data_IF_313205991154
#
_entry.id   IF_313205991154
#
_cell.length_a   1.000
_cell.length_b   1.000
_cell.length_c   1.000
_cell.angle_alpha   90.00
_cell.angle_beta   90.00
_cell.angle_gamma   90.00
#
_symmetry.space_group_name_H-M   'P 1'
#
loop_
_entity.id
_entity.type
_entity.pdbx_description
1 polymer ?
#
# COMPACT_ATOMS: atom_id res chain seq x y z
N UNK A 1 9.49 5.15 -30.30
CA UNK A 1 9.07 5.08 -28.83
C UNK A 1 8.62 3.56 -28.08
N UNK A 2 9.23 2.62 -27.88
CA UNK A 2 8.95 1.29 -27.60
C UNK A 2 8.56 1.19 -25.61
N UNK A 3 8.66 2.43 -25.19
CA UNK A 3 8.89 2.11 -23.86
C UNK A 3 7.55 1.94 -23.32
N UNK A 4 6.65 2.35 -23.76
CA UNK A 4 5.15 2.71 -22.79
C UNK A 4 4.62 1.54 -22.43
N UNK A 5 4.76 0.29 -23.37
CA UNK A 5 3.57 -0.49 -23.54
C UNK A 5 4.39 -1.62 -23.09
N UNK A 6 5.50 -1.67 -22.32
CA UNK A 6 6.25 -2.64 -21.68
C UNK A 6 6.11 -2.04 -20.59
N UNK A 7 6.04 -1.01 -20.24
CA UNK A 7 5.74 -0.44 -18.63
C UNK A 7 4.41 -0.94 -18.42
N UNK A 8 3.55 -0.42 -19.35
CA UNK A 8 1.92 -1.01 -19.03
C UNK A 8 2.01 -2.16 -18.47
N UNK A 9 2.17 -3.44 -19.38
CA UNK A 9 2.70 -4.67 -19.31
C UNK A 9 3.24 -5.46 -17.76
N UNK A 10 4.48 -4.58 -17.57
CA UNK A 10 4.90 -5.15 -16.37
C UNK A 10 3.98 -4.87 -15.24
N UNK A 11 3.49 -3.04 -15.02
CA UNK A 11 2.74 -2.65 -13.93
C UNK A 11 1.38 -3.31 -13.71
N UNK A 12 0.70 -4.54 -14.95
CA UNK A 12 -0.19 -5.08 -15.16
C UNK A 12 0.13 -6.20 -13.82
N UNK A 13 1.45 -6.82 -14.47
CA UNK A 13 1.55 -8.12 -13.76
C UNK A 13 1.91 -7.84 -12.41
N UNK A 14 2.92 -6.91 -12.13
CA UNK A 14 3.33 -6.43 -10.57
C UNK A 14 1.74 -6.11 -9.87
N UNK A 15 0.51 -5.50 -10.63
CA UNK A 15 -1.10 -5.40 -9.44
C UNK A 15 -1.55 -6.97 -9.34
N UNK A 16 -1.49 -7.70 -10.25
CA UNK A 16 -1.81 -8.91 -10.46
C UNK A 16 -1.41 -9.60 -9.50
N UNK A 17 -0.15 -9.54 -9.51
CA UNK A 17 0.55 -10.66 -8.33
C UNK A 17 0.28 -10.41 -6.86
N UNK A 18 0.41 -8.66 -6.68
CA UNK A 18 -0.25 -7.93 -5.33
C UNK A 18 -1.60 -8.19 -4.70
N UNK A 19 -2.90 -8.65 -6.12
CA UNK A 19 -4.51 -8.67 -6.01
C UNK A 19 -4.28 -10.65 -6.11
N UNK A 20 -3.44 -11.26 -6.39
CA UNK A 20 -3.11 -12.44 -6.05
C UNK A 20 -2.79 -13.13 -4.80
N UNK A 21 -2.11 -12.07 -4.41
CA UNK A 21 -1.94 -12.46 -2.92
C UNK A 21 -2.64 -12.07 -1.40
N UNK A 22 -3.18 -11.02 -2.17
CA UNK A 22 -4.81 -10.49 -1.42
C UNK A 22 -5.82 -11.58 -1.09
N UNK A 23 -6.29 -11.99 -2.91
CA UNK A 23 -6.93 -12.93 -2.71
C UNK A 23 -6.57 -13.93 -1.92
N UNK A 24 -5.45 -14.63 -1.89
CA UNK A 24 -5.48 -16.10 -1.30
C UNK A 24 -5.07 -15.63 0.10
N UNK A 25 -4.29 -14.59 0.51
CA UNK A 25 -4.36 -13.99 2.13
C UNK A 25 -5.88 -13.48 2.89
N UNK A 26 -6.63 -13.62 1.81
CA UNK A 26 -8.03 -13.20 2.70
C UNK A 26 -8.84 -14.01 2.75
N UNK A 27 -9.50 -14.00 5.03
CA UNK A 27 -10.14 -15.20 5.14
C UNK A 27 -11.50 -15.02 4.29
N UNK A 28 -11.85 -15.24 3.14
CA UNK A 28 -12.82 -14.79 2.78
C UNK A 28 -13.09 -16.06 1.15
N UNK A 29 -13.51 -16.77 0.93
CA UNK A 29 -13.66 -17.58 -0.68
C UNK A 29 -14.18 -16.57 -1.54
N UNK A 30 -13.38 -16.88 -2.82
CA UNK A 30 -13.17 -16.23 -3.87
C UNK A 30 -14.42 -15.58 -4.63
N UNK A 31 -15.38 -16.17 -4.55
CA UNK A 31 -16.52 -15.93 -4.96
C UNK A 31 -17.21 -15.09 -4.14
N UNK A 32 -17.38 -14.61 -3.05
CA UNK A 32 -17.61 -13.71 -2.33
C UNK A 32 -16.47 -12.16 -2.56
N UNK A 33 -15.46 -12.49 -2.82
CA UNK A 33 -14.27 -11.77 -3.01
C UNK A 33 -14.85 -10.67 -4.15
N UNK A 34 -15.17 -11.55 -5.27
CA UNK A 34 -15.68 -11.51 -6.60
C UNK A 34 -17.19 -10.54 -6.46
N UNK A 35 -17.98 -11.19 -5.92
CA UNK A 35 -19.46 -10.43 -5.79
C UNK A 35 -19.10 -8.97 -5.05
N UNK A 36 -18.18 -9.34 -4.11
CA UNK A 36 -18.27 -7.78 -3.46
C UNK A 36 -17.33 -6.75 -3.95
N UNK A 37 -16.67 -7.35 -4.78
CA UNK A 37 -15.67 -6.41 -5.94
C UNK A 37 -17.14 -6.15 -7.31
N UNK A 38 -17.92 -6.38 -7.45
CA UNK A 38 -19.04 -6.48 -8.31
C UNK A 38 -17.98 -6.65 -9.73
N UNK A 39 -17.91 -7.72 -9.52
CA UNK A 39 -17.12 -8.70 -10.71
C UNK A 39 -17.63 -10.08 -10.67
N UNK A 40 -17.50 -10.79 -11.75
CA UNK A 40 -17.86 -12.25 -12.24
C UNK A 40 -16.28 -13.11 -11.25
N UNK A 41 -17.02 -14.39 -10.63
CA UNK A 41 -15.32 -15.01 -10.49
C UNK A 41 -14.61 -15.56 -11.48
N UNK A 42 -15.18 -15.76 -12.56
CA UNK A 42 -14.07 -16.04 -13.67
C UNK A 42 -13.43 -14.79 -14.13
N UNK A 43 -13.92 -13.79 -13.95
CA UNK A 43 -13.22 -12.59 -13.92
C UNK A 43 -11.91 -12.14 -13.26
N UNK A 44 -12.48 -12.23 -11.65
CA UNK A 44 -11.39 -12.41 -10.79
C UNK A 44 -10.41 -13.20 -11.14
N UNK A 45 -10.66 -14.61 -11.61
CA UNK A 45 -9.50 -15.47 -11.53
C UNK A 45 -8.32 -15.47 -12.87
N UNK A 46 -8.99 -14.63 -14.20
CA UNK A 46 -8.36 -14.14 -15.25
C UNK A 46 -7.55 -12.62 -14.45
N UNK A 47 -7.88 -11.83 -14.09
CA UNK A 47 -7.21 -11.18 -13.33
C UNK A 47 -5.82 -11.12 -12.57
N UNK A 48 -6.22 -12.21 -11.38
CA UNK A 48 -5.23 -12.88 -10.52
C UNK A 48 -4.05 -13.33 -11.17
N UNK A 49 -4.26 -13.72 -12.38
CA UNK A 49 -3.57 -15.11 -13.20
C UNK A 49 -2.92 -14.10 -14.42
N UNK A 50 -3.20 -12.84 -14.21
CA UNK A 50 -2.26 -11.83 -15.53
C UNK A 50 -2.97 -12.29 -16.50
N UNK A 51 -3.89 -13.00 -16.68
CA UNK A 51 -4.59 -13.15 -18.27
C UNK A 51 -5.42 -12.41 -18.83
N UNK A 52 -6.25 -10.76 -18.04
CA UNK A 52 -6.29 -9.78 -18.59
C UNK A 52 -5.89 -8.67 -17.78
N UNK A 53 -5.88 -7.53 -18.30
CA UNK A 53 -5.42 -5.81 -17.93
C UNK A 53 -6.57 -5.59 -16.50
N UNK A 54 -6.33 -4.87 -16.01
CA UNK A 54 -6.79 -4.65 -14.59
C UNK A 54 -7.02 -2.70 -14.46
N UNK A 55 -8.03 -2.43 -14.45
CA UNK A 55 -7.66 -0.68 -13.93
C UNK A 55 -7.40 -0.51 -12.81
N UNK A 56 -7.01 0.61 -12.12
CA UNK A 56 -7.09 0.59 -11.15
C UNK A 56 -8.33 1.04 -10.00
N UNK A 57 -9.31 1.74 -10.57
CA UNK A 57 -10.68 1.10 -10.05
C UNK A 57 -11.15 0.01 -9.42
N UNK A 58 -10.82 -1.15 -10.83
CA UNK A 58 -11.49 -2.32 -10.15
C UNK A 58 -10.05 -3.68 -9.11
N UNK A 59 -9.17 -2.44 -9.22
CA UNK A 59 -8.13 -3.50 -8.43
C UNK A 59 -7.66 -2.57 -6.70
N UNK A 60 -8.86 -1.37 -6.89
CA UNK A 60 -9.12 -0.48 -5.60
C UNK A 60 -10.21 -1.71 -4.98
N UNK A 61 -11.54 -2.00 -5.49
CA UNK A 61 -12.06 -2.70 -4.95
C UNK A 61 -12.04 -4.01 -4.66
N UNK A 62 -11.24 -4.63 -5.82
CA UNK A 62 -10.60 -5.97 -5.18
C UNK A 62 -10.03 -5.79 -3.70
N UNK A 63 -8.65 -5.35 -3.83
CA UNK A 63 -8.07 -4.86 -2.30
C UNK A 63 -9.04 -4.63 -1.47
N UNK A 64 -10.20 -4.03 -1.39
CA UNK A 64 -11.30 -3.33 -0.52
C UNK A 64 -11.85 -4.51 0.18
N UNK A 65 -12.44 -5.36 -1.19
CA UNK A 65 -13.20 -6.77 -0.94
C UNK A 65 -12.48 -7.90 0.20
N UNK A 66 -11.29 -7.64 -0.50
CA UNK A 66 -9.84 -8.97 0.54
C UNK A 66 -10.13 -7.70 1.74
N UNK A 67 -10.38 -6.53 2.41
CA UNK A 67 -9.83 -6.82 3.72
C UNK A 67 -8.39 -5.60 3.70
N UNK A 68 -8.36 -5.41 2.69
CA UNK A 68 -6.75 -4.44 2.43
C UNK A 68 -6.70 -3.22 2.11
N UNK A 69 -5.98 -2.34 2.81
CA UNK A 69 -5.58 -0.75 2.21
C UNK A 69 -5.36 -0.76 0.61
N UNK A 70 -6.32 -0.28 0.18
CA UNK A 70 -5.92 -0.45 -1.37
C UNK A 70 -4.62 0.48 -2.20
N UNK A 71 -4.98 1.69 -1.82
CA UNK A 71 -3.99 2.58 -2.00
C UNK A 71 -2.28 2.43 -1.75
N UNK A 72 -2.40 2.79 -0.37
CA UNK A 72 -1.05 2.02 0.14
C UNK A 72 -0.08 0.38 -0.63
N UNK A 73 -1.37 -0.19 -0.68
CA UNK A 73 -0.67 -1.34 -1.38
C UNK A 73 -0.86 -1.45 -3.16
N UNK A 74 -1.41 -0.86 -3.44
CA UNK A 74 -1.49 -0.07 -5.00
C UNK A 74 0.33 0.59 -5.35
N UNK A 75 0.36 1.63 -4.64
CA UNK A 75 1.83 2.08 -4.37
C UNK A 75 2.72 1.43 -4.51
N UNK A 76 2.87 0.63 -3.58
CA UNK A 76 4.08 -0.55 -2.96
C UNK A 76 3.87 -1.13 -4.60
N UNK A 77 3.23 -2.04 -5.35
CA UNK A 77 3.47 -3.09 -6.21
C UNK A 77 3.80 -2.21 -7.07
N UNK A 78 3.45 -1.15 -7.64
CA UNK A 78 3.37 -0.52 -8.77
C UNK A 78 4.63 0.31 -8.78
N UNK A 79 5.62 0.86 -7.77
CA UNK A 79 6.61 0.99 -7.25
C UNK A 79 7.97 0.44 -7.29
N UNK A 80 7.56 -1.43 -7.24
CA UNK A 80 8.39 -1.95 -7.58
C UNK A 80 8.70 -3.00 -6.31
N UNK A 81 7.47 -2.67 -4.89
CA UNK A 81 7.82 -3.46 -4.27
C UNK A 81 6.81 -4.15 -3.78
N UNK A 82 6.59 -4.87 -4.81
CA UNK A 82 5.57 -6.39 -4.17
C UNK A 82 5.48 -7.12 -3.06
N UNK A 83 7.06 -7.33 -2.82
CA UNK A 83 7.75 -8.07 -1.84
C UNK A 83 7.29 -7.54 -0.54
N UNK A 84 7.17 -6.41 -0.43
CA UNK A 84 6.64 -5.21 1.22
C UNK A 84 5.10 -5.36 0.52
N UNK A 85 4.47 -4.85 -0.41
CA UNK A 85 2.94 -5.16 -0.52
C UNK A 85 2.51 -6.39 0.15
N UNK A 86 2.73 -7.76 -0.09
CA UNK A 86 2.66 -8.89 0.04
C UNK A 86 2.44 -8.86 1.50
N UNK A 87 4.18 -8.49 2.11
CA UNK A 87 4.24 -8.85 3.21
C UNK A 87 3.64 -7.51 4.26
N UNK A 88 3.17 -6.42 4.12
CA UNK A 88 2.80 -5.89 4.90
C UNK A 88 0.79 -5.52 4.55
N UNK A 89 0.29 -5.93 3.79
CA UNK A 89 -1.49 -5.91 3.13
C UNK A 89 -2.06 -6.58 4.39
N UNK A 90 -1.54 -7.14 5.24
CA UNK A 90 -2.65 -7.32 6.26
C UNK A 90 -2.24 -6.92 7.51
N UNK A 91 -1.18 -6.14 7.77
CA UNK A 91 -0.48 -5.79 9.03
C UNK A 91 -0.88 -4.11 9.03
N UNK A 92 -0.99 -3.69 10.22
CA UNK A 92 -0.86 -1.96 10.12
C UNK A 92 -0.03 -1.63 9.97
N UNK A 93 1.02 -1.83 8.92
CA UNK A 93 1.82 -1.13 8.25
C UNK A 93 1.16 -0.20 7.16
N UNK A 94 0.69 -1.73 6.20
CA UNK A 94 -0.11 -0.93 4.84
C UNK A 94 -1.43 0.17 5.50
N UNK A 95 -2.05 -0.17 6.33
CA UNK A 95 -3.15 1.13 7.05
C UNK A 95 -2.31 2.67 7.56
N UNK A 96 -1.39 2.08 8.19
CA UNK A 96 -0.08 3.06 8.40
C UNK A 96 0.09 3.97 7.42
N UNK A 97 0.57 3.32 6.00
CA UNK A 97 1.24 4.17 4.74
C UNK A 97 -0.04 4.86 4.25
N UNK A 98 -1.15 4.06 3.88
CA UNK A 98 -2.37 4.34 3.48
C UNK A 98 -2.92 6.03 4.18
N UNK A 99 -3.04 6.00 6.16
CA UNK A 99 -3.21 7.86 6.10
C UNK A 99 -1.81 8.18 6.05
N UNK A 100 -1.36 8.22 6.34
CA UNK A 100 0.29 8.54 6.28
C UNK A 100 0.23 9.63 4.62
N UNK A 101 0.08 8.19 3.52
CA UNK A 101 -0.16 9.31 2.43
C UNK A 101 -0.95 10.31 2.47
N UNK A 102 -2.47 10.17 2.79
CA UNK A 102 -4.07 11.10 2.62
C UNK A 102 -3.56 11.88 3.71
N UNK A 103 -2.56 11.93 4.55
CA UNK A 103 -2.23 13.00 5.79
C UNK A 103 -1.12 14.16 5.00
N UNK A 104 -0.08 13.58 4.29
CA UNK A 104 0.89 14.03 4.29
C UNK A 104 0.93 15.50 3.37
N UNK A 105 0.69 15.24 2.36
CA UNK A 105 -0.07 16.46 1.45
C UNK A 105 -0.67 17.77 2.44
N UNK A 106 -1.50 17.85 2.86
CA UNK A 106 -2.09 18.46 3.67
C UNK A 106 -0.85 19.17 4.85
N UNK A 107 -0.68 18.41 5.41
CA UNK A 107 0.45 18.84 6.04
C UNK A 107 1.78 19.87 5.99
N UNK A 108 1.86 19.03 4.80
CA UNK A 108 2.90 19.94 3.72
C UNK A 108 2.42 20.91 3.84
N UNK A 109 1.45 21.24 3.07
CA UNK A 109 1.06 22.77 2.94
C UNK A 109 0.81 23.48 4.03
N UNK A 110 0.17 23.44 5.06
CA UNK A 110 0.30 23.69 6.10
C UNK A 110 1.66 24.16 6.64
N UNK A 111 2.26 23.15 6.88
CA UNK A 111 3.59 23.34 7.55
C UNK A 111 4.74 24.55 6.46
N UNK A 112 5.12 24.23 5.37
CA UNK A 112 5.61 24.80 4.33
C UNK A 112 5.14 26.34 3.16
N UNK A 113 3.95 26.39 3.52
CA UNK A 113 3.49 27.23 3.00
C UNK A 113 4.13 27.39 1.53
N UNK A 114 4.49 28.43 1.41
CA UNK A 114 5.30 29.31 -0.24
C UNK A 114 6.36 28.07 -0.17
N UNK A 115 7.24 28.09 1.06
CA UNK A 115 8.43 27.27 0.44
C UNK A 115 8.15 26.14 0.26
N UNK A 116 7.09 25.32 -0.52
CA UNK A 116 6.96 24.17 -1.20
C UNK A 116 7.58 24.05 -2.51
N UNK A 117 7.66 25.74 -2.86
CA UNK A 117 8.60 25.55 -3.94
C UNK A 117 9.96 25.12 -3.96
N UNK A 118 10.52 25.55 -3.11
CA UNK A 118 12.30 25.20 -2.39
C UNK A 118 12.14 23.55 -2.22
N UNK A 119 11.04 22.93 -2.57
CA UNK A 119 11.70 21.23 -2.11
C UNK A 119 12.66 20.53 -3.12
N UNK A 120 12.93 20.06 -2.89
CA UNK A 120 14.14 19.26 -3.79
C UNK A 120 14.04 17.83 -4.02
N UNK A 121 13.88 17.28 -5.08
CA UNK A 121 13.12 15.30 -4.94
C UNK A 121 14.78 14.96 -4.26
N UNK A 122 15.97 15.09 -4.75
CA UNK A 122 16.93 14.78 -4.01
C UNK A 122 17.07 14.71 -3.24
N UNK A 123 16.13 15.73 -2.14
CA UNK A 123 16.03 15.25 -0.74
C UNK A 123 15.22 14.56 -0.06
N UNK A 124 14.21 13.67 -0.84
CA UNK A 124 13.28 12.70 -0.57
C UNK A 124 14.11 11.58 0.28
N UNK A 125 15.09 10.85 -0.63
CA UNK A 125 15.38 9.74 0.39
C UNK A 125 16.09 10.33 1.64
N UNK A 126 16.49 11.29 1.56
CA UNK A 126 17.45 11.66 3.33
C UNK A 126 15.81 12.01 4.08
N UNK A 127 14.80 12.34 3.69
CA UNK A 127 13.48 12.84 4.63
C UNK A 127 13.15 11.08 4.66
N UNK A 128 13.13 10.20 3.95
CA UNK A 128 12.63 9.14 4.37
C UNK A 128 13.37 8.12 5.27
N UNK A 129 14.49 8.59 5.32
CA UNK A 129 15.46 7.82 6.62
C UNK A 129 15.20 8.38 7.55
N UNK A 130 15.15 9.83 7.82
CA UNK A 130 14.69 10.61 8.88
C UNK A 130 13.33 10.21 9.74
N UNK A 131 12.25 10.38 8.95
CA UNK A 131 10.97 9.53 9.01
C UNK A 131 11.15 7.94 9.76
N UNK A 132 11.69 7.18 8.96
CA UNK A 132 11.79 5.79 9.15
C UNK A 132 12.44 5.75 10.77
N UNK A 133 13.67 6.49 11.03
CA UNK A 133 14.28 6.37 12.66
C UNK A 133 13.23 7.37 13.83
N UNK A 134 12.26 8.40 12.74
CA UNK A 134 11.44 8.93 13.99
C UNK A 134 10.38 8.01 14.51
N UNK A 135 9.85 7.08 13.35
CA UNK A 135 8.95 6.02 13.50
C UNK A 135 9.56 4.90 14.71
N UNK A 136 11.00 4.50 14.24
CA UNK A 136 11.35 3.86 15.20
C UNK A 136 11.47 4.29 16.93
N UNK A 137 12.45 5.50 16.91
CA UNK A 137 12.36 5.85 18.09
C UNK A 137 11.06 6.08 18.98
N UNK A 138 9.81 6.11 18.08
CA UNK A 138 8.64 6.55 18.49
C UNK A 138 7.93 5.24 19.18
N UNK A 139 8.44 4.23 18.72
CA UNK A 139 7.83 2.31 19.03
C UNK A 139 8.21 2.05 20.08
N UNK A 140 9.78 2.60 20.25
CA UNK A 140 10.81 2.20 21.50
C UNK A 140 10.23 2.97 22.76
N UNK A 141 10.09 4.32 22.60
CA UNK A 141 9.49 5.13 23.20
C UNK A 141 8.04 4.65 24.00
N UNK A 142 7.11 4.35 23.39
CA UNK A 142 5.70 3.71 23.75
C UNK A 142 6.43 2.13 24.49
N UNK A 143 7.02 1.26 23.80
CA UNK A 143 7.27 -0.03 24.63
C UNK A 143 7.96 -0.10 25.85
N UNK A 144 9.02 1.11 26.02
CA UNK A 144 9.63 1.39 27.75
C UNK A 144 8.41 2.09 28.32
N UNK A 145 7.29 2.80 28.20
CA UNK A 145 6.25 3.25 28.81
C UNK A 145 5.24 2.18 29.49
N UNK A 146 4.92 1.14 28.28
CA UNK A 146 4.32 0.17 28.78
C UNK A 146 4.71 -1.21 29.86
N UNK A 147 6.15 -1.65 29.68
CA UNK A 147 6.98 -2.16 30.25
C UNK A 147 7.13 -1.48 31.82
N UNK A 148 7.32 -0.02 31.95
CA UNK A 148 6.95 0.53 32.92
C UNK A 148 5.16 0.71 34.17
N UNK A 149 4.76 0.15 33.10
CA UNK A 149 2.97 0.43 34.10
C UNK A 149 3.26 -0.58 34.85
N UNK A 150 3.51 -1.96 33.83
CA UNK A 150 3.80 -3.59 34.30
C UNK A 150 4.37 -3.87 35.09
N UNK A 151 5.14 -2.95 35.66
CA UNK A 151 6.28 -3.63 37.10
C UNK A 151 6.11 -2.64 37.99
N UNK A 152 4.53 -2.29 37.96
CA UNK A 152 4.38 -1.28 39.16
C UNK A 152 2.74 -1.92 39.60
N UNK A 153 2.74 -3.64 39.68
CA UNK A 153 2.05 -4.49 40.57
C UNK A 153 2.37 -5.49 41.23
#
# INVERSE_FOLDING_TARGET
>A
MPSQTVDRHDANLRLARALACAVNGADKPRHRIASEAGMHKNTLLRVIRGARPIGLDEAERIFLACGVPARSVMVLALTGHEDLAAKWMFHGMAAFLEEFMNTLPANLEETLGERISDLRPRWATGTSRLVARMLAKHIDDFADRDLSFSDRR
#
